data_IF_608607759330
#
_entry.id   IF_608607759330
#
_cell.length_a   1.000
_cell.length_b   1.000
_cell.length_c   1.000
_cell.angle_alpha   90.00
_cell.angle_beta   90.00
_cell.angle_gamma   90.00
#
_symmetry.space_group_name_H-M   'P 1'
#
loop_
_entity.id
_entity.type
_entity.pdbx_description
1 polymer ?
#
# COMPACT_ATOMS: atom_id res chain seq x y z
N UNK A 1 -12.12 47.23 -3.80
CA UNK A 1 -12.61 46.08 -3.46
C UNK A 1 -11.58 44.81 -4.04
N UNK A 2 -10.89 43.77 -3.33
CA UNK A 2 -9.89 43.03 -3.50
C UNK A 2 -11.58 41.66 -3.90
N UNK A 3 -11.84 40.86 -4.45
CA UNK A 3 -12.54 39.99 -4.36
C UNK A 3 -11.92 38.74 -4.59
N UNK A 4 -12.29 38.25 -3.30
CA UNK A 4 -11.95 36.74 -2.76
C UNK A 4 -11.91 35.93 -3.57
N UNK A 5 -11.08 35.00 -4.08
CA UNK A 5 -11.18 34.36 -5.17
C UNK A 5 -11.46 32.40 -4.39
N UNK A 6 -12.83 32.15 -4.72
CA UNK A 6 -12.96 31.13 -3.82
C UNK A 6 -12.58 29.93 -5.27
N UNK A 7 -12.17 28.87 -4.07
CA UNK A 7 -11.49 27.72 -4.85
C UNK A 7 -13.11 26.98 -5.73
N UNK A 8 -13.81 26.96 -4.87
CA UNK A 8 -14.77 26.13 -5.66
C UNK A 8 -15.28 26.64 -7.00
N UNK A 9 -15.10 27.93 -7.08
CA UNK A 9 -15.66 28.48 -8.34
C UNK A 9 -14.95 28.38 -9.45
N UNK A 10 -13.80 27.61 -9.28
CA UNK A 10 -13.22 27.15 -10.12
C UNK A 10 -13.54 25.71 -10.92
N UNK A 11 -13.35 25.62 -12.26
CA UNK A 11 -14.09 24.36 -12.84
C UNK A 11 -13.27 23.31 -12.47
N UNK A 12 -13.91 21.60 -12.48
CA UNK A 12 -13.44 20.79 -11.51
C UNK A 12 -12.03 20.25 -12.16
N UNK A 13 -12.02 20.48 -13.38
CA UNK A 13 -10.70 20.25 -14.37
C UNK A 13 -9.37 21.22 -13.47
N UNK A 14 -9.57 22.19 -13.23
CA UNK A 14 -8.38 22.97 -12.57
C UNK A 14 -8.68 22.45 -11.33
N UNK A 15 -9.19 22.03 -10.14
CA UNK A 15 -9.73 21.72 -8.73
C UNK A 15 -8.52 20.63 -9.23
N UNK A 16 -8.60 19.07 -10.29
CA UNK A 16 -8.68 18.11 -10.34
C UNK A 16 -6.12 18.30 -9.96
N UNK A 17 -6.43 19.28 -11.28
CA UNK A 17 -4.81 19.33 -11.39
C UNK A 17 -4.51 20.06 -10.04
N UNK A 18 -4.72 20.81 -8.91
CA UNK A 18 -4.24 21.26 -7.47
C UNK A 18 -3.96 20.26 -6.93
N UNK A 19 -5.62 19.10 -7.16
CA UNK A 19 -5.89 18.09 -5.89
C UNK A 19 -4.01 17.03 -6.48
N UNK A 20 -4.15 16.89 -7.90
CA UNK A 20 -3.02 16.11 -8.68
C UNK A 20 -1.59 16.57 -7.58
N UNK A 21 -1.18 18.17 -7.92
CA UNK A 21 0.13 18.69 -7.41
C UNK A 21 0.09 18.70 -5.76
N UNK A 22 -0.87 18.51 -5.04
CA UNK A 22 -0.85 18.58 -3.48
C UNK A 22 -1.01 17.21 -2.88
N UNK A 23 -1.33 16.01 -3.74
CA UNK A 23 -1.77 14.71 -3.35
C UNK A 23 -0.82 13.39 -3.89
N UNK A 24 -0.35 14.09 -4.87
CA UNK A 24 0.75 13.28 -5.85
C UNK A 24 1.80 13.33 -6.16
N UNK A 25 2.79 14.47 -6.04
CA UNK A 25 3.81 14.95 -6.03
C UNK A 25 4.76 14.85 -4.80
N UNK A 26 4.33 14.46 -3.81
CA UNK A 26 4.90 14.13 -2.40
C UNK A 26 6.02 13.64 -2.17
N UNK A 27 6.16 12.59 -3.29
CA UNK A 27 7.71 11.66 -3.05
C UNK A 27 8.81 12.58 -3.92
N UNK A 28 8.49 13.85 -4.54
CA UNK A 28 9.87 14.58 -4.49
C UNK A 28 10.43 15.42 -3.78
N UNK A 29 9.24 15.37 -3.12
CA UNK A 29 9.22 16.51 -1.36
C UNK A 29 10.15 15.63 -0.14
N UNK A 30 9.82 13.88 0.11
CA UNK A 30 10.26 13.03 0.70
C UNK A 30 11.76 12.94 0.70
N UNK A 31 11.76 12.46 -0.34
CA UNK A 31 13.79 12.80 -0.59
C UNK A 31 14.32 14.05 -0.47
N UNK A 32 14.05 15.18 -0.25
CA UNK A 32 14.63 16.65 -0.36
C UNK A 32 14.16 16.81 1.23
N UNK A 33 13.50 16.52 1.85
CA UNK A 33 13.02 16.36 3.07
C UNK A 33 13.87 15.85 4.52
N UNK A 34 14.15 14.35 3.63
CA UNK A 34 15.02 13.91 4.39
C UNK A 34 16.26 14.60 4.43
N UNK A 35 16.63 15.66 3.67
CA UNK A 35 17.95 16.52 3.75
C UNK A 35 17.35 17.62 4.47
N UNK A 36 16.44 17.74 4.90
CA UNK A 36 15.66 19.42 5.42
C UNK A 36 14.96 18.93 6.91
N UNK A 37 14.45 18.11 7.41
CA UNK A 37 13.88 17.50 8.87
C UNK A 37 14.63 18.46 9.62
N UNK A 38 14.48 19.38 10.11
CA UNK A 38 14.16 20.53 11.22
C UNK A 38 13.32 21.68 11.35
N UNK A 39 12.43 21.95 9.70
CA UNK A 39 11.72 23.43 9.86
C UNK A 39 10.21 22.64 9.52
N UNK A 40 9.43 23.41 10.89
CA UNK A 40 7.72 22.52 10.68
C UNK A 40 7.36 23.16 9.53
N UNK A 41 6.97 22.46 8.57
CA UNK A 41 6.06 23.17 7.27
C UNK A 41 4.82 23.17 7.55
N UNK A 42 3.68 23.46 7.21
CA UNK A 42 2.44 23.59 7.01
C UNK A 42 1.59 22.49 6.46
N UNK A 43 1.18 21.90 6.92
CA UNK A 43 0.11 20.78 6.56
C UNK A 43 -0.96 21.41 5.01
N UNK A 44 -0.07 21.58 3.54
CA UNK A 44 -0.92 22.25 2.86
C UNK A 44 -2.13 21.60 2.54
N UNK A 45 -2.32 20.09 2.76
CA UNK A 45 -3.57 19.58 2.74
C UNK A 45 -4.40 19.93 3.36
N UNK A 46 -4.31 20.64 4.66
CA UNK A 46 -5.48 21.30 5.48
C UNK A 46 -6.29 21.89 4.78
N UNK A 47 -6.19 22.75 4.18
CA UNK A 47 -7.04 23.05 2.95
C UNK A 47 -8.04 22.89 2.54
N UNK A 48 -7.84 21.22 2.38
CA UNK A 48 -9.10 20.37 1.34
C UNK A 48 -9.50 19.83 2.46
N UNK A 49 -9.56 20.01 4.01
CA UNK A 49 -10.51 19.67 4.82
C UNK A 49 -11.25 21.01 5.38
N UNK A 50 -11.59 22.28 4.60
CA UNK A 50 -11.97 23.42 5.14
C UNK A 50 -13.77 23.16 4.77
N UNK A 51 -13.89 22.31 3.41
CA UNK A 51 -15.11 22.13 2.58
C UNK A 51 -15.22 20.68 3.19
N UNK A 52 -16.54 20.20 2.93
CA UNK A 52 -16.99 18.72 3.03
C UNK A 52 -16.84 18.08 1.17
N UNK A 53 -16.99 19.14 0.47
CA UNK A 53 -17.25 19.15 -1.26
C UNK A 53 -15.94 18.87 -1.53
N UNK A 54 -14.87 19.42 -0.76
CA UNK A 54 -13.91 19.51 -1.19
C UNK A 54 -12.65 18.28 -1.20
N UNK A 55 -13.22 17.83 0.83
CA UNK A 55 -12.07 17.11 1.11
C UNK A 55 -12.78 15.45 0.24
N UNK A 56 -14.00 15.27 -0.33
CA UNK A 56 -14.76 13.83 -0.80
C UNK A 56 -13.91 14.22 -2.46
N UNK A 57 -14.17 15.57 -3.10
CA UNK A 57 -13.52 15.66 -4.19
C UNK A 57 -12.01 14.61 -3.95
N UNK A 58 -11.24 15.27 -3.21
CA UNK A 58 -9.69 15.27 -3.03
C UNK A 58 -9.72 14.23 -2.29
N UNK A 59 -10.40 13.13 -1.73
CA UNK A 59 -10.39 12.11 -1.26
C UNK A 59 -10.68 11.03 -2.03
N UNK A 60 -11.66 11.13 -3.11
CA UNK A 60 -12.01 10.32 -4.33
C UNK A 60 -10.68 10.47 -4.85
N UNK A 61 -10.35 11.50 -5.52
CA UNK A 61 -8.99 11.72 -6.05
C UNK A 61 -7.74 11.10 -5.54
N UNK A 62 -7.57 11.18 -4.51
CA UNK A 62 -5.98 10.60 -3.74
C UNK A 62 -5.92 8.93 -3.76
N UNK A 63 -7.39 8.74 -3.55
CA UNK A 63 -7.69 7.09 -3.30
C UNK A 63 -7.83 6.49 -5.04
N UNK A 64 -8.14 7.09 -5.89
CA UNK A 64 -8.21 6.90 -7.37
C UNK A 64 -6.87 6.60 -7.80
N UNK A 65 -6.05 7.38 -7.69
CA UNK A 65 -4.38 7.58 -8.39
C UNK A 65 -3.67 7.19 -7.34
N UNK A 66 -3.60 7.41 -5.67
CA UNK A 66 -2.24 6.67 -5.17
C UNK A 66 -3.56 5.12 -4.56
N UNK A 67 -2.32 3.98 -4.97
CA UNK A 67 -2.78 2.82 -4.62
C UNK A 67 -2.78 2.67 -2.72
N UNK A 68 -3.72 2.72 -2.23
CA UNK A 68 -2.29 2.16 -0.99
C UNK A 68 -2.47 1.26 -0.19
N UNK A 69 -1.54 0.25 0.03
CA UNK A 69 -1.55 -1.12 0.78
C UNK A 69 -1.17 -0.81 2.50
N UNK A 70 -2.30 -1.50 2.98
CA UNK A 70 -2.17 -1.69 4.74
C UNK A 70 -1.10 -3.04 5.08
N UNK A 71 -0.17 -2.69 5.48
CA UNK A 71 0.13 -3.99 5.99
C UNK A 71 0.66 -3.87 7.74
N UNK A 72 -0.06 -4.56 7.96
CA UNK A 72 0.01 -5.24 9.53
C UNK A 72 1.04 -6.22 9.83
N UNK A 73 1.75 -5.64 10.78
CA UNK A 73 2.99 -6.65 10.93
C UNK A 73 2.55 -6.77 12.84
N UNK A 74 2.72 -8.37 13.02
CA UNK A 74 2.64 -8.83 14.03
C UNK A 74 3.87 -9.52 14.47
N UNK A 75 5.05 -9.07 15.34
CA UNK A 75 6.24 -10.06 16.23
C UNK A 75 6.98 -9.53 14.88
N UNK A 76 6.82 -8.99 13.71
CA UNK A 76 7.65 -8.71 13.10
C UNK A 76 7.77 -6.87 12.38
N UNK A 77 8.60 -6.81 11.82
CA UNK A 77 8.89 -5.39 11.32
C UNK A 77 9.85 -5.24 9.93
N UNK A 78 9.05 -4.78 8.85
CA UNK A 78 10.26 -3.98 7.50
C UNK A 78 11.15 -3.58 7.82
N UNK A 79 11.19 -3.17 8.95
CA UNK A 79 12.30 -2.03 9.79
C UNK A 79 13.77 -3.38 9.80
N UNK A 80 12.97 -4.02 9.93
CA UNK A 80 14.54 -5.37 10.51
C UNK A 80 15.54 -5.67 9.44
N UNK A 81 14.99 -5.67 8.15
CA UNK A 81 15.48 -5.77 6.98
C UNK A 81 16.33 -4.51 6.28
N UNK A 82 17.36 -4.43 5.78
CA UNK A 82 18.18 -3.17 5.17
C UNK A 82 17.35 -2.59 4.40
N UNK A 83 16.59 -3.43 3.51
CA UNK A 83 15.40 -2.65 2.83
C UNK A 83 14.41 -2.12 2.62
N UNK A 84 14.16 -2.78 3.90
CA UNK A 84 12.90 -2.33 4.65
C UNK A 84 13.30 -0.82 5.38
N UNK A 85 14.21 -0.44 5.70
CA UNK A 85 14.41 0.92 6.30
C UNK A 85 14.40 1.88 5.24
N UNK A 86 14.82 1.43 3.51
CA UNK A 86 14.65 2.28 2.74
C UNK A 86 13.32 2.54 2.49
N UNK A 87 12.55 1.81 2.56
CA UNK A 87 11.03 1.91 2.03
C UNK A 87 10.02 3.13 3.30
N UNK A 88 9.47 4.32 2.56
CA UNK A 88 8.62 5.33 2.66
C UNK A 88 7.45 4.95 2.96
N UNK A 89 7.17 4.61 4.04
CA UNK A 89 5.30 4.78 4.79
C UNK A 89 5.33 5.85 4.39
N UNK A 90 3.86 6.63 4.32
CA UNK A 90 3.45 7.62 4.40
C UNK A 90 3.35 7.86 5.71
N UNK A 91 2.65 6.95 6.71
CA UNK A 91 2.50 7.26 7.85
C UNK A 91 1.94 5.61 8.81
N UNK A 92 2.98 5.87 9.92
CA UNK A 92 3.48 4.32 11.21
C UNK A 92 2.59 4.56 11.89
N UNK A 93 1.20 5.80 11.92
CA UNK A 93 0.31 5.77 13.29
C UNK A 93 -1.05 5.18 12.89
N UNK A 94 -0.96 4.15 14.06
CA UNK A 94 -2.05 3.18 13.83
C UNK A 94 -3.54 3.72 13.35
N UNK A 95 -3.57 5.24 14.26
CA UNK A 95 -4.93 5.57 14.27
C UNK A 95 -5.01 6.74 13.32
N UNK A 96 -4.48 6.47 12.16
CA UNK A 96 -4.37 7.13 11.16
C UNK A 96 -4.68 6.39 10.03
N UNK A 97 -4.24 5.16 10.18
CA UNK A 97 -4.30 3.99 8.99
C UNK A 97 -5.33 3.21 9.75
N UNK A 98 -6.09 3.07 10.74
CA UNK A 98 -7.51 2.54 10.96
C UNK A 98 -8.95 3.60 10.27
N UNK A 99 -8.20 4.79 9.96
CA UNK A 99 -9.07 5.83 9.64
C UNK A 99 -9.39 5.91 8.68
N UNK A 100 -8.56 5.09 7.84
CA UNK A 100 -8.17 5.60 6.22
C UNK A 100 -8.84 4.38 5.65
N UNK A 101 -9.64 4.49 4.68
CA UNK A 101 -10.61 3.19 4.20
C UNK A 101 -10.16 3.16 2.72
N UNK A 102 -9.36 4.04 1.94
CA UNK A 102 -8.97 3.71 0.84
C UNK A 102 -7.95 2.90 0.24
N UNK A 103 -7.92 1.89 1.01
CA UNK A 103 -6.96 1.05 0.84
C UNK A 103 -6.76 -0.21 -0.15
N UNK A 104 -6.39 -0.19 -1.14
CA UNK A 104 -6.12 -1.18 -2.61
C UNK A 104 -6.08 -2.45 -2.02
N UNK A 105 -4.74 -2.96 -1.14
CA UNK A 105 -4.98 -4.15 -0.32
C UNK A 105 -4.69 -4.21 1.14
N UNK A 106 -5.01 -5.14 1.59
CA UNK A 106 -4.48 -5.17 3.17
C UNK A 106 -3.73 -6.30 3.37
N UNK A 107 -2.34 -6.38 3.82
CA UNK A 107 -1.36 -7.29 3.81
C UNK A 107 -0.78 -7.63 5.32
N UNK A 108 -1.05 -9.25 6.17
CA UNK A 108 -0.74 -9.00 7.35
C UNK A 108 0.27 -10.14 7.38
N UNK A 109 1.40 -9.66 8.02
CA UNK A 109 2.24 -10.73 8.35
C UNK A 109 2.45 -11.34 10.06
N UNK A 110 2.33 -12.12 9.84
CA UNK A 110 2.96 -12.59 11.21
C UNK A 110 3.86 -14.18 11.50
N UNK A 111 4.60 -14.18 12.88
CA UNK A 111 5.16 -15.16 13.21
C UNK A 111 4.14 -15.88 14.29
N UNK A 112 4.00 -17.59 13.69
CA UNK A 112 2.99 -18.38 14.67
C UNK A 112 3.63 -18.53 15.94
N UNK A 113 4.80 -18.52 16.15
CA UNK A 113 5.36 -19.18 17.43
C UNK A 113 5.38 -18.31 18.56
N UNK A 114 4.66 -17.35 19.00
CA UNK A 114 4.81 -16.32 20.00
C UNK A 114 3.23 -15.93 20.44
N UNK A 115 2.60 -15.88 21.50
CA UNK A 115 1.45 -15.23 21.59
C UNK A 115 1.70 -13.72 20.98
N UNK A 116 0.08 -13.65 20.28
CA UNK A 116 0.40 -12.28 19.76
C UNK A 116 0.45 -11.25 21.20
N UNK A 117 1.67 -10.42 21.07
CA UNK A 117 1.69 -9.61 22.11
C UNK A 117 0.76 -8.10 21.51
N UNK A 118 0.33 -7.47 22.03
CA UNK A 118 -0.53 -6.45 21.08
C UNK A 118 0.58 -4.96 21.14
N UNK A 119 1.18 -5.22 21.59
CA UNK A 119 2.48 -3.85 21.89
C UNK A 119 3.34 -4.34 20.58
N UNK A 120 3.06 -5.57 20.02
CA UNK A 120 4.63 -5.86 18.93
C UNK A 120 4.21 -5.89 17.77
N UNK A 121 2.58 -4.94 17.34
CA UNK A 121 1.85 -4.78 15.96
C UNK A 121 2.19 -3.36 15.72
N UNK A 122 2.93 -3.34 14.57
CA UNK A 122 3.39 -2.48 13.63
C UNK A 122 2.97 -2.51 12.25
N UNK A 123 2.35 -1.02 12.32
CA UNK A 123 1.44 -0.98 11.21
C UNK A 123 1.63 0.18 10.07
N UNK A 124 1.94 0.18 8.49
CA UNK A 124 2.38 0.79 7.76
C UNK A 124 0.98 0.86 6.56
N UNK A 125 1.23 2.44 6.47
CA UNK A 125 0.93 2.56 5.23
C UNK A 125 1.26 2.99 4.15
N UNK A 126 1.58 2.15 2.88
CA UNK A 126 2.55 2.08 1.73
C UNK A 126 1.70 2.63 0.64
N UNK A 127 2.68 2.23 -0.75
CA UNK A 127 1.78 2.68 -1.94
C UNK A 127 2.37 1.45 -2.23
N UNK A 128 1.74 1.02 -3.53
CA UNK A 128 1.81 -0.33 -4.13
C UNK A 128 2.79 -0.27 -4.92
N UNK A 129 3.71 1.16 -5.42
CA UNK A 129 4.88 1.31 -6.34
C UNK A 129 6.26 0.64 -4.94
N UNK A 130 6.11 0.19 -3.70
CA UNK A 130 6.73 0.10 -2.99
C UNK A 130 6.58 -1.88 -2.76
N UNK A 131 5.48 -2.15 -2.91
CA UNK A 131 5.05 -3.30 -3.06
C UNK A 131 6.34 -4.21 -3.28
N UNK A 132 7.38 -4.54 -4.54
CA UNK A 132 8.03 -5.56 -4.91
C UNK A 132 8.95 -4.92 -3.94
N UNK A 133 9.40 -3.90 -3.38
CA UNK A 133 10.85 -3.80 -2.35
C UNK A 133 10.02 -4.44 -0.59
N UNK A 134 8.81 -4.23 -0.67
CA UNK A 134 8.15 -4.91 0.19
C UNK A 134 8.23 -6.16 0.41
N UNK A 135 7.79 -7.06 -0.59
CA UNK A 135 8.07 -8.33 -1.17
C UNK A 135 9.77 -8.82 -0.85
N UNK A 136 10.80 -8.63 -1.32
CA UNK A 136 11.96 -8.54 -1.39
C UNK A 136 12.32 -8.74 0.28
N UNK A 137 11.99 -8.09 1.27
CA UNK A 137 12.48 -8.25 2.49
C UNK A 137 11.82 -9.20 3.25
N UNK A 138 10.64 -10.18 2.57
CA UNK A 138 10.16 -11.64 2.69
C UNK A 138 11.11 -12.25 2.64
N UNK A 139 12.08 -12.17 1.51
CA UNK A 139 13.00 -13.68 0.58
C UNK A 139 13.83 -14.15 1.72
N UNK A 140 13.18 -15.32 1.94
CA UNK A 140 13.20 -15.99 3.26
C UNK A 140 15.43 -16.40 3.41
N UNK A 141 15.99 -16.04 2.04
CA UNK A 141 17.45 -16.23 1.94
C UNK A 141 18.07 -14.66 3.06
N UNK A 142 17.43 -13.72 3.21
CA UNK A 142 17.44 -12.62 4.63
C UNK A 142 16.89 -12.85 5.95
N UNK A 143 16.56 -14.15 6.34
CA UNK A 143 15.57 -13.98 7.39
C UNK A 143 16.31 -15.68 7.99
N UNK A 144 17.27 -16.16 7.90
CA UNK A 144 17.49 -17.54 8.58
C UNK A 144 17.61 -17.17 10.45
N UNK A 145 16.78 -18.62 10.14
CA UNK A 145 16.60 -18.75 11.48
C UNK A 145 14.64 -18.27 12.59
N UNK A 146 13.75 -17.72 11.06
CA UNK A 146 12.50 -17.05 11.80
C UNK A 146 11.67 -18.23 11.95
N UNK A 147 10.86 -18.04 13.04
CA UNK A 147 9.38 -18.98 12.75
C UNK A 147 8.63 -18.81 11.27
N UNK A 148 8.07 -20.16 11.36
CA UNK A 148 7.41 -20.04 10.09
C UNK A 148 6.19 -18.74 9.93
N UNK A 149 6.72 -17.84 8.88
CA UNK A 149 6.34 -16.37 8.90
C UNK A 149 5.00 -16.67 7.83
N UNK A 150 3.52 -16.17 8.13
CA UNK A 150 2.66 -16.27 7.66
C UNK A 150 2.29 -15.22 7.01
N UNK A 151 1.56 -15.26 5.46
CA UNK A 151 1.34 -13.45 4.98
C UNK A 151 0.16 -13.83 4.75
N UNK A 152 -0.84 -13.15 4.91
CA UNK A 152 -2.49 -13.00 4.26
C UNK A 152 -2.40 -11.81 3.51
N UNK A 153 -2.98 -12.21 2.21
CA UNK A 153 -2.73 -10.82 1.45
C UNK A 153 -4.60 -10.75 1.17
N UNK A 154 -5.32 -9.41 1.61
CA UNK A 154 -6.56 -9.69 1.11
C UNK A 154 -6.66 -8.30 -0.05
N UNK A 155 -7.20 -8.28 -1.49
CA UNK A 155 -7.91 -7.43 -1.61
C UNK A 155 -8.90 -7.12 -1.82
N UNK A 156 -8.70 -5.52 -1.74
CA UNK A 156 -10.17 -5.21 -0.60
C UNK A 156 -11.20 -4.24 -1.89
N UNK A 157 -12.23 -4.54 -2.33
CA UNK A 157 -13.17 -3.39 -2.97
C UNK A 157 -12.82 -1.71 -2.32
N UNK A 158 -12.44 -1.26 -2.99
CA UNK A 158 -12.04 0.44 -2.77
C UNK A 158 -13.33 0.99 -2.54
N UNK A 159 -13.81 1.67 -1.71
CA UNK A 159 -14.69 2.59 -0.93
C UNK A 159 -14.57 4.08 -1.65
N UNK A 160 -14.93 4.29 -2.30
CA UNK A 160 -15.10 5.49 -2.62
C UNK A 160 -16.57 6.52 -1.83
N UNK A 161 -16.17 8.09 -1.79
CA UNK A 161 -17.16 8.71 -0.98
C UNK A 161 -18.54 8.39 -1.66
N UNK A 162 -18.32 8.31 -3.19
CA UNK A 162 -20.03 8.35 -3.79
C UNK A 162 -19.80 6.83 -4.49
N UNK A 163 -20.50 6.19 -3.71
CA UNK A 163 -20.64 4.65 -4.27
C UNK A 163 -21.50 4.81 -5.04
N UNK A 164 -21.48 4.43 -6.53
CA UNK A 164 -22.52 4.07 -7.47
C UNK A 164 -23.57 3.34 -6.63
N UNK A 165 -25.67 4.07 -6.76
CA UNK A 165 -26.22 3.63 -6.08
C UNK A 165 -26.99 1.88 -6.37
N UNK A 166 -26.74 1.64 -7.30
CA UNK A 166 -27.26 0.50 -7.77
C UNK A 166 -25.83 -0.95 -7.71
N UNK A 167 -25.02 -1.17 -7.40
CA UNK A 167 -23.59 -2.51 -8.01
C UNK A 167 -23.82 -3.47 -6.84
N UNK A 168 -23.57 -4.46 -7.39
CA UNK A 168 -23.05 -6.03 -6.96
C UNK A 168 -21.91 -5.81 -6.84
N UNK A 169 -20.81 -6.52 -5.73
CA UNK A 169 -19.36 -6.53 -5.55
C UNK A 169 -19.22 -6.01 -6.55
N UNK A 170 -18.26 -4.99 -5.87
CA UNK A 170 -17.73 -4.35 -7.29
C UNK A 170 -16.45 -5.53 -7.75
N UNK A 171 -16.64 -5.50 -8.97
CA UNK A 171 -15.10 -6.62 -9.49
C UNK A 171 -13.68 -6.04 -8.95
N UNK A 172 -12.57 -6.45 -9.02
CA UNK A 172 -11.17 -6.41 -8.69
C UNK A 172 -10.86 -5.16 -10.23
N UNK A 173 -10.30 -4.22 -9.79
CA UNK A 173 -9.95 -3.53 -10.98
C UNK A 173 -9.15 -3.61 -11.28
N UNK A 174 -8.18 -3.71 -12.35
CA UNK A 174 -6.82 -3.90 -13.30
C UNK A 174 -5.49 -3.73 -12.69
N UNK A 175 -5.56 -2.78 -11.97
CA UNK A 175 -4.49 -2.14 -11.01
C UNK A 175 -4.50 -2.64 -9.60
N UNK A 176 -5.68 -3.60 -9.15
CA UNK A 176 -5.42 -3.93 -7.59
C UNK A 176 -4.90 -6.16 -8.33
N UNK A 177 -5.06 -6.35 -9.68
CA UNK A 177 -4.79 -7.73 -9.61
C UNK A 177 -3.26 -7.60 -10.47
N UNK A 178 -2.80 -5.92 -10.57
CA UNK A 178 -1.04 -5.89 -10.93
C UNK A 178 -0.53 -6.03 -9.80
N UNK A 179 -1.37 -6.20 -8.43
CA UNK A 179 -0.11 -6.45 -6.77
C UNK A 179 -0.02 -7.99 -7.45
N UNK A 180 -0.38 -8.67 -8.03
CA UNK A 180 -0.39 -10.21 -7.75
C UNK A 180 0.95 -10.89 -8.54
N UNK A 181 1.31 -10.29 -9.83
CA UNK A 181 2.25 -10.61 -10.83
C UNK A 181 3.27 -10.94 -9.78
N UNK A 182 3.99 -9.56 -8.91
CA UNK A 182 5.43 -9.72 -8.31
C UNK A 182 5.62 -10.34 -7.70
N UNK A 183 4.15 -11.02 -7.27
CA UNK A 183 4.48 -12.42 -5.58
C UNK A 183 5.28 -13.40 -6.02
N UNK A 184 5.05 -14.18 -7.17
CA UNK A 184 5.41 -15.39 -7.85
C UNK A 184 6.57 -15.11 -8.52
N UNK A 185 7.40 -13.80 -7.87
CA UNK A 185 8.90 -13.84 -8.63
C UNK A 185 9.63 -13.12 -8.31
N UNK A 186 8.73 -12.54 -6.89
CA UNK A 186 9.59 -12.19 -5.16
C UNK A 186 9.76 -12.88 -4.69
N UNK A 187 9.00 -13.95 -4.24
CA UNK A 187 8.57 -14.43 -3.03
C UNK A 187 8.70 -16.23 -3.36
N UNK A 188 9.38 -16.75 -2.84
CA UNK A 188 9.88 -18.39 -3.01
C UNK A 188 10.04 -18.83 -2.15
N UNK A 189 9.59 -20.31 -1.73
CA UNK A 189 9.77 -21.04 -0.88
C UNK A 189 8.99 -20.38 0.55
N UNK A 190 8.07 -20.15 0.36
CA UNK A 190 6.88 -19.50 1.27
C UNK A 190 5.60 -20.45 1.40
N UNK A 191 5.47 -20.83 1.98
CA UNK A 191 4.56 -22.04 2.30
C UNK A 191 2.91 -21.72 2.72
N UNK A 192 3.61 -20.72 3.77
CA UNK A 192 2.01 -20.15 4.38
C UNK A 192 1.62 -18.94 4.10
N UNK A 193 1.24 -18.95 2.76
CA UNK A 193 1.14 -17.83 2.07
C UNK A 193 -0.51 -17.80 1.88
N UNK A 194 -1.58 -17.04 2.36
CA UNK A 194 -2.73 -16.90 1.86
C UNK A 194 -3.20 -15.97 1.17
N UNK A 195 -4.09 -15.82 0.45
CA UNK A 195 -4.39 -14.92 -0.55
C UNK A 195 -6.08 -14.84 -0.19
N UNK A 196 -6.27 -14.26 0.08
CA UNK A 196 -8.25 -13.72 0.36
C UNK A 196 -8.80 -12.57 -0.04
N UNK A 197 -10.15 -12.38 -0.21
CA UNK A 197 -10.83 -11.42 -0.89
C UNK A 197 -11.56 -12.13 -2.24
N UNK A 198 -12.07 -11.28 -3.27
CA UNK A 198 -12.89 -11.87 -4.64
C UNK A 198 -11.66 -12.21 -5.42
N UNK A 199 -10.67 -12.54 -5.09
CA UNK A 199 -9.76 -12.69 -6.15
C UNK A 199 -9.99 -14.38 -6.83
N UNK A 200 -10.26 -14.18 -8.13
CA UNK A 200 -10.45 -15.83 -8.91
C UNK A 200 -9.64 -16.50 -8.55
N UNK A 201 -10.43 -17.92 -7.82
CA UNK A 201 -9.63 -19.49 -7.75
C UNK A 201 -8.37 -19.55 -9.06
N UNK A 202 -8.71 -19.07 -10.82
CA UNK A 202 -7.47 -19.69 -11.67
C UNK A 202 -6.46 -18.46 -11.43
N UNK A 203 -6.19 -17.19 -10.87
CA UNK A 203 -5.30 -16.65 -10.46
C UNK A 203 -5.05 -16.94 -9.19
N UNK A 204 -5.74 -17.33 -8.04
CA UNK A 204 -4.62 -17.53 -6.69
C UNK A 204 -4.31 -19.05 -6.73
N UNK A 205 -4.16 -19.82 -7.52
CA UNK A 205 -3.90 -21.04 -7.28
C UNK A 205 -2.60 -21.64 -7.67
N UNK A 206 -2.15 -20.67 -9.06
CA UNK A 206 -1.16 -20.78 -9.42
C UNK A 206 -0.05 -20.47 -8.73
N UNK A 207 -0.42 -18.75 -8.20
CA UNK A 207 0.84 -17.64 -7.47
C UNK A 207 0.99 -18.71 -6.30
N UNK A 208 -0.33 -19.39 -5.61
CA UNK A 208 0.14 -20.17 -4.10
C UNK A 208 1.06 -21.38 -4.28
N UNK A 209 1.00 -21.86 -5.62
CA UNK A 209 1.91 -23.13 -5.65
C UNK A 209 2.72 -22.47 -6.67
N UNK A 210 3.30 -21.09 -7.18
CA UNK A 210 4.73 -20.76 -7.53
C UNK A 210 5.18 -20.60 -6.29
N UNK A 211 4.77 -19.71 -5.68
CA UNK A 211 5.52 -19.42 -4.29
C UNK A 211 5.93 -20.41 -3.28
N UNK A 212 5.47 -21.58 -3.31
CA UNK A 212 5.66 -22.78 -2.43
C UNK A 212 7.14 -23.40 -2.60
N UNK A 213 7.11 -23.54 -4.34
CA UNK A 213 8.56 -23.60 -5.03
C UNK A 213 9.73 -23.02 -4.35
N UNK A 214 11.00 -23.81 -4.15
CA UNK A 214 12.23 -23.19 -4.12
C UNK A 214 12.39 -22.37 -5.56
N UNK A 215 13.16 -21.30 -5.27
CA UNK A 215 13.84 -20.22 -6.17
C UNK A 215 14.58 -20.88 -7.13
N UNK A 216 15.05 -22.32 -7.15
CA UNK A 216 16.10 -22.68 -8.29
C UNK A 216 15.25 -23.67 -8.84
N UNK A 217 13.94 -24.00 -8.81
CA UNK A 217 13.13 -24.71 -9.59
C UNK A 217 12.90 -23.95 -10.67
N UNK A 218 12.54 -22.77 -10.71
CA UNK A 218 12.43 -22.07 -11.86
C UNK A 218 14.08 -20.55 -12.27
N UNK A 219 15.02 -21.07 -12.82
CA UNK A 219 16.34 -20.12 -13.15
C UNK A 219 15.88 -19.29 -13.67
N UNK A 220 15.80 -17.86 -13.53
CA UNK A 220 16.21 -16.85 -14.65
C UNK A 220 16.42 -17.15 -16.33
N UNK A 221 16.25 -16.61 -17.05
CA UNK A 221 16.43 -17.01 -18.05
C UNK A 221 18.06 -16.51 -18.26
N UNK A 222 18.73 -17.44 -19.21
CA UNK A 222 20.01 -16.66 -19.01
C UNK A 222 20.75 -15.52 -19.79
N UNK A 223 20.88 -14.38 -18.86
CA UNK A 223 20.91 -13.16 -19.53
C UNK A 223 22.07 -13.07 -20.68
N UNK A 224 21.38 -13.01 -21.93
CA UNK A 224 22.17 -12.76 -23.16
C UNK A 224 23.17 -11.52 -23.01
N UNK A 225 24.30 -11.54 -22.24
CA UNK A 225 25.52 -10.54 -22.37
C UNK A 225 25.58 -10.13 -23.25
#
# INVERSE_FOLDING_TARGET
MIDHFRFLDLPFEIRELVYHELLCTWEMQHEKERARLVTRHDNPTSILRTSKQLYNESYDYLVRHNQFIHLNCTNVSIRLHPLGRHILPITEDPRKIKAFKGYVARVTWSISNTPANPQSQKHYMLLSRHWPSVLKCTDYHGMLGWPTLTMDISLDPISTSFPPPNLKPTPLRPFQLALLPPIPSLLHSFPHLSLTGPIPAPLSTPILTAVTLPRWSNPPPPSTT
#
